data_IF_493740667263
#
_entry.id   IF_493740667263
#
_cell.length_a   1.000
_cell.length_b   1.000
_cell.length_c   1.000
_cell.angle_alpha   90.00
_cell.angle_beta   90.00
_cell.angle_gamma   90.00
#
_symmetry.space_group_name_H-M   'P 1'
#
loop_
_entity.id
_entity.type
_entity.pdbx_description
1 polymer ?
#
# COMPACT_ATOMS: atom_id res chain seq x y z
N UNK A 1 -16.53 33.15 47.93
CA UNK A 1 -16.91 31.78 48.96
C UNK A 1 -17.42 30.87 48.18
N UNK A 2 -17.51 29.81 48.37
CA UNK A 2 -18.11 28.30 47.88
C UNK A 2 -17.35 26.94 48.08
N UNK A 3 -17.43 26.29 49.06
CA UNK A 3 -17.46 25.35 49.83
C UNK A 3 -16.31 24.26 48.72
N UNK A 4 -14.96 23.75 49.56
CA UNK A 4 -14.21 23.06 49.38
C UNK A 4 -14.78 21.86 49.36
N UNK A 5 -15.39 21.03 48.44
CA UNK A 5 -15.35 19.49 48.00
C UNK A 5 -14.24 19.22 47.26
N UNK A 6 -13.25 18.55 48.10
CA UNK A 6 -12.05 17.94 47.27
C UNK A 6 -12.81 16.38 47.04
N UNK A 7 -12.76 16.35 45.99
CA UNK A 7 -13.68 14.90 45.64
C UNK A 7 -13.47 14.36 43.55
N UNK A 8 -13.42 14.03 43.33
CA UNK A 8 -13.33 13.47 41.83
C UNK A 8 -14.87 13.51 41.68
N UNK A 9 -14.86 14.88 41.27
CA UNK A 9 -16.62 14.83 39.94
C UNK A 9 -16.50 15.00 38.70
N UNK A 10 -17.69 14.06 38.50
CA UNK A 10 -17.66 13.90 36.77
C UNK A 10 -17.99 14.86 36.45
N UNK A 11 -17.14 15.32 35.01
CA UNK A 11 -17.16 16.88 34.51
C UNK A 11 -17.82 15.64 32.78
N UNK A 12 -18.43 16.56 32.14
CA UNK A 12 -18.61 16.35 30.78
C UNK A 12 -17.02 16.29 30.42
N UNK A 13 -16.98 15.82 28.57
CA UNK A 13 -15.63 16.26 28.09
C UNK A 13 -15.66 17.63 27.43
N UNK A 14 -16.20 18.14 27.13
CA UNK A 14 -16.41 19.52 27.13
C UNK A 14 -16.25 20.87 27.96
N UNK A 15 -16.41 20.36 29.58
CA UNK A 15 -16.31 21.31 30.37
C UNK A 15 -14.80 21.13 30.76
N UNK A 16 -14.26 19.20 30.09
CA UNK A 16 -12.96 19.25 30.61
C UNK A 16 -11.72 20.05 29.87
N UNK A 17 -12.21 20.27 28.86
CA UNK A 17 -11.30 20.67 27.53
C UNK A 17 -11.33 21.70 27.84
N UNK A 18 -12.18 22.63 28.06
CA UNK A 18 -12.77 24.18 28.18
C UNK A 18 -11.66 24.48 29.44
N UNK A 19 -11.78 23.54 30.55
CA UNK A 19 -10.88 23.79 31.76
C UNK A 19 -9.34 23.97 31.29
N UNK A 20 -9.01 22.81 30.84
CA UNK A 20 -7.61 22.99 30.11
C UNK A 20 -7.13 24.14 29.46
N UNK A 21 -8.00 24.82 28.49
CA UNK A 21 -7.56 25.36 27.36
C UNK A 21 -8.03 27.18 27.81
N UNK A 22 -8.02 26.77 29.23
CA UNK A 22 -8.77 28.26 29.80
C UNK A 22 -7.26 29.55 29.21
N UNK A 23 -7.58 30.61 28.72
CA UNK A 23 -6.99 31.74 27.99
C UNK A 23 -5.89 31.49 26.76
N UNK A 24 -6.39 30.66 26.32
CA UNK A 24 -6.45 30.01 24.56
C UNK A 24 -7.84 31.39 24.08
N UNK A 25 -7.36 32.50 23.25
CA UNK A 25 -8.54 32.89 23.10
C UNK A 25 -9.56 32.53 21.79
N UNK A 26 -9.01 31.16 20.86
CA UNK A 26 -10.12 30.23 20.28
C UNK A 26 -8.76 29.24 20.01
N UNK A 27 -9.51 27.88 20.37
CA UNK A 27 -9.00 26.60 20.40
C UNK A 27 -9.65 26.20 18.97
N UNK A 28 -9.39 26.45 17.83
CA UNK A 28 -9.79 25.63 16.64
C UNK A 28 -9.09 24.79 16.37
N UNK A 29 -9.73 23.27 17.12
CA UNK A 29 -9.44 22.14 16.92
C UNK A 29 -9.98 21.67 15.37
N UNK A 30 -9.66 21.20 14.57
CA UNK A 30 -9.69 20.57 13.45
C UNK A 30 -9.52 19.42 13.95
N UNK A 31 -10.51 18.58 13.94
CA UNK A 31 -10.63 17.27 14.82
C UNK A 31 -11.34 17.10 13.07
N UNK A 32 -11.51 17.36 11.79
CA UNK A 32 -11.51 16.40 10.70
C UNK A 32 -10.57 15.45 10.13
N UNK A 33 -9.99 15.61 11.58
CA UNK A 33 -8.82 14.04 12.03
C UNK A 33 -8.00 13.47 10.87
N UNK A 34 -8.70 13.01 9.23
CA UNK A 34 -8.62 12.57 7.75
C UNK A 34 -7.39 13.25 6.75
N UNK A 35 -6.79 12.73 6.23
CA UNK A 35 -6.10 13.21 4.79
C UNK A 35 -6.64 12.77 3.86
N UNK A 36 -7.26 13.70 3.00
CA UNK A 36 -7.60 12.97 1.72
C UNK A 36 -6.43 12.89 0.84
N UNK A 37 -6.22 11.56 0.17
CA UNK A 37 -5.07 11.22 -0.13
C UNK A 37 -5.88 10.73 -1.87
N UNK A 38 -5.19 11.61 -2.87
CA UNK A 38 -5.62 11.67 -4.21
C UNK A 38 -4.67 10.59 -5.18
N UNK A 39 -5.39 9.74 -5.66
CA UNK A 39 -5.04 8.60 -6.58
C UNK A 39 -5.28 8.60 -7.77
N UNK A 40 -4.27 7.89 -8.63
CA UNK A 40 -4.56 8.14 -10.31
C UNK A 40 -5.75 7.28 -10.85
N UNK A 41 -6.42 6.10 -10.36
CA UNK A 41 -7.38 5.55 -10.50
C UNK A 41 -8.14 5.27 -9.41
N UNK A 42 -9.66 4.82 -10.23
CA UNK A 42 -10.71 4.13 -8.99
C UNK A 42 -9.77 2.35 -8.54
N UNK A 43 -9.04 1.96 -8.78
CA UNK A 43 -8.71 0.61 -8.91
C UNK A 43 -7.52 0.90 -7.60
N UNK A 44 -6.40 1.39 -7.87
CA UNK A 44 -5.16 2.16 -6.72
C UNK A 44 -6.48 3.11 -5.61
N UNK A 45 -7.18 3.71 -5.85
CA UNK A 45 -7.89 4.07 -4.37
C UNK A 45 -8.59 2.66 -3.30
N UNK A 46 -9.16 1.96 -4.18
CA UNK A 46 -9.45 0.64 -3.42
C UNK A 46 -8.18 0.02 -3.33
N UNK A 47 -7.26 -0.42 -4.01
CA UNK A 47 -6.03 -1.06 -3.37
C UNK A 47 -5.44 -0.49 -1.74
N UNK A 48 -5.21 0.90 -2.43
CA UNK A 48 -4.64 1.76 -1.12
C UNK A 48 -5.65 1.28 0.54
N UNK A 49 -6.89 1.73 -0.07
CA UNK A 49 -7.69 0.98 1.49
C UNK A 49 -7.78 0.40 1.53
N UNK A 50 -8.04 -0.54 1.20
CA UNK A 50 -7.82 -2.12 1.42
C UNK A 50 -6.36 -2.71 2.18
N UNK A 51 -5.33 -1.90 1.80
CA UNK A 51 -3.72 -2.51 2.56
C UNK A 51 -3.75 -1.34 3.52
N UNK A 52 -4.37 -0.28 3.57
CA UNK A 52 -4.76 0.76 4.74
C UNK A 52 -5.26 -0.01 5.64
N UNK A 53 -6.28 -0.59 5.47
CA UNK A 53 -7.19 -0.96 6.48
C UNK A 53 -6.77 -2.21 7.00
N UNK A 54 -5.69 -3.04 6.32
CA UNK A 54 -4.86 -4.06 7.22
C UNK A 54 -3.47 -3.46 8.00
N UNK A 55 -3.14 -2.92 7.94
CA UNK A 55 -1.58 -2.36 8.24
C UNK A 55 -1.32 -1.22 8.90
N UNK A 56 -3.19 -0.05 9.09
CA UNK A 56 -3.07 1.11 9.79
C UNK A 56 -3.06 1.07 11.82
N UNK A 57 -3.41 -0.17 12.08
CA UNK A 57 -2.66 -0.84 13.55
C UNK A 57 -1.33 -1.21 13.47
N UNK A 58 -0.30 -1.22 12.51
CA UNK A 58 1.02 -1.17 12.51
C UNK A 58 1.99 -0.40 12.41
N UNK A 59 0.94 0.91 11.83
CA UNK A 59 1.93 1.85 11.54
C UNK A 59 1.50 3.39 12.32
N UNK A 60 2.57 4.11 12.82
CA UNK A 60 1.98 4.72 13.39
C UNK A 60 1.29 6.20 12.58
N UNK A 61 -0.01 6.53 12.19
CA UNK A 61 -0.74 7.43 11.31
C UNK A 61 -1.06 8.32 12.31
N UNK A 62 -0.83 9.80 12.34
CA UNK A 62 -1.13 10.56 13.16
C UNK A 62 -2.65 10.99 12.83
N UNK A 63 -3.54 10.74 11.52
CA UNK A 63 -4.61 11.20 10.95
C UNK A 63 -5.09 10.25 10.31
N UNK A 64 -6.03 9.46 10.17
CA UNK A 64 -6.85 8.42 9.22
C UNK A 64 -6.20 9.05 7.93
N UNK A 65 -6.30 8.06 6.87
CA UNK A 65 -5.86 8.51 5.44
C UNK A 65 -7.45 7.80 4.69
N UNK A 66 -7.53 8.75 3.96
CA UNK A 66 -8.78 8.08 3.05
C UNK A 66 -8.76 8.24 1.80
N UNK A 67 -8.30 7.86 0.66
CA UNK A 67 -8.32 7.44 -0.58
C UNK A 67 -9.30 7.56 -1.90
N UNK A 68 -8.75 8.55 -2.41
CA UNK A 68 -10.02 9.49 -3.50
C UNK A 68 -9.41 9.27 -4.70
N UNK A 69 -10.45 8.50 -6.22
CA UNK A 69 -9.70 8.62 -6.99
C UNK A 69 -9.90 10.01 -8.10
N UNK A 70 -8.89 10.36 -8.66
CA UNK A 70 -8.89 11.33 -9.80
C UNK A 70 -9.71 11.31 -10.68
N UNK A 71 -10.37 10.24 -11.05
CA UNK A 71 -11.20 9.45 -12.53
C UNK A 71 -12.53 10.12 -12.59
N UNK A 72 -12.66 10.81 -13.39
CA UNK A 72 -13.95 11.09 -13.65
C UNK A 72 -14.50 9.71 -14.69
N UNK A 73 -15.55 8.69 -13.99
CA UNK A 73 -15.77 7.76 -15.01
C UNK A 73 -17.31 8.58 -16.03
N UNK A 74 -16.44 7.86 -17.03
CA UNK A 74 -17.82 8.07 -18.58
C UNK A 74 -18.39 7.32 -18.56
N UNK A 75 -19.65 8.02 -19.11
CA UNK A 75 -20.92 7.26 -19.20
C UNK A 75 -20.30 5.54 -20.41
N UNK A 76 -19.38 5.65 -20.85
CA UNK A 76 -19.19 4.38 -21.74
C UNK A 76 -18.35 3.50 -20.88
N UNK A 77 -18.53 4.08 -19.61
CA UNK A 77 -17.10 3.02 -18.04
C UNK A 77 -15.05 3.57 -18.63
N UNK A 78 -15.39 4.14 -19.41
CA UNK A 78 -13.56 4.55 -19.24
C UNK A 78 -13.59 6.10 -18.31
N UNK A 79 -12.42 5.39 -17.77
CA UNK A 79 -12.07 6.86 -17.66
C UNK A 79 -11.53 8.14 -18.13
N UNK A 80 -11.95 9.36 -18.17
CA UNK A 80 -11.24 10.37 -18.12
C UNK A 80 -11.05 10.97 -17.26
N UNK A 81 -9.36 12.30 -17.09
CA UNK A 81 -9.09 12.60 -16.10
C UNK A 81 -8.33 12.24 -15.17
N UNK A 82 -7.72 10.71 -15.75
CA UNK A 82 -6.88 10.30 -14.50
C UNK A 82 -5.39 10.45 -14.64
N UNK A 83 -4.50 10.01 -13.70
CA UNK A 83 -2.93 9.73 -14.01
C UNK A 83 -2.11 11.04 -13.03
N UNK A 84 -1.08 10.63 -12.89
CA UNK A 84 -0.38 12.00 -12.10
C UNK A 84 0.04 13.00 -12.29
N UNK A 85 -0.44 13.95 -13.42
CA UNK A 85 -0.71 15.17 -14.03
C UNK A 85 -2.07 15.31 -13.06
N UNK A 86 -2.95 14.68 -13.13
CA UNK A 86 -4.00 15.12 -12.55
C UNK A 86 -4.18 15.16 -10.95
N UNK A 87 -3.99 14.31 -10.25
CA UNK A 87 -2.92 14.07 -8.82
C UNK A 87 -2.55 15.25 -8.61
N UNK A 88 -1.52 15.75 -9.44
CA UNK A 88 -0.70 17.07 -9.28
C UNK A 88 -1.47 17.90 -9.32
N UNK A 89 -2.37 18.21 -9.98
CA UNK A 89 -2.81 19.72 -10.62
C UNK A 89 -3.97 19.64 -9.56
N UNK A 90 -4.64 18.90 -8.71
CA UNK A 90 -6.02 18.50 -7.61
C UNK A 90 -5.22 19.08 -6.85
N UNK A 91 -4.21 18.39 -6.25
CA UNK A 91 -3.58 18.84 -4.91
C UNK A 91 -3.20 20.16 -5.01
N UNK A 92 -2.29 21.06 -5.85
CA UNK A 92 -1.70 22.01 -5.56
C UNK A 92 -3.11 23.09 -5.64
N UNK A 93 -4.17 23.06 -6.35
CA UNK A 93 -5.22 23.59 -6.56
C UNK A 93 -5.80 23.81 -4.89
N UNK A 94 -6.20 22.90 -4.36
CA UNK A 94 -6.48 22.59 -3.00
C UNK A 94 -5.58 23.28 -2.16
N UNK A 95 -4.02 22.85 -1.95
CA UNK A 95 -3.19 23.56 -0.93
C UNK A 95 -3.34 25.29 -1.24
N UNK A 96 -3.25 25.36 -2.77
CA UNK A 96 -3.12 26.96 -2.96
C UNK A 96 -4.38 27.61 -2.38
N UNK A 97 -5.69 26.94 -2.25
CA UNK A 97 -6.91 27.30 -1.67
C UNK A 97 -6.88 27.54 -0.29
N UNK A 98 -6.05 26.70 0.70
CA UNK A 98 -5.36 27.02 1.88
C UNK A 98 -5.88 25.43 2.33
N UNK A 99 -6.08 24.74 1.94
CA UNK A 99 -6.76 22.91 2.04
C UNK A 99 -5.75 22.68 2.23
N UNK A 100 -5.03 22.47 3.63
CA UNK A 100 -3.64 21.62 4.07
C UNK A 100 -4.12 20.31 4.74
N UNK A 101 -4.89 19.24 4.51
CA UNK A 101 -5.44 18.04 4.23
C UNK A 101 -5.27 17.32 3.81
N UNK A 102 -4.62 18.09 2.39
CA UNK A 102 -4.83 17.19 0.57
C UNK A 102 -3.28 16.76 0.69
N UNK A 103 -3.17 15.64 0.03
CA UNK A 103 -1.75 14.69 -0.28
C UNK A 103 -2.27 14.43 -1.92
N UNK A 104 -1.29 13.73 -2.74
CA UNK A 104 -1.32 12.83 -3.45
C UNK A 104 -0.34 11.62 -3.21
N UNK A 105 -0.94 10.90 -4.19
CA UNK A 105 -0.09 9.40 -4.47
C UNK A 105 0.10 9.33 -5.92
N UNK A 106 1.21 8.80 -6.25
CA UNK A 106 1.21 8.65 -7.87
C UNK A 106 2.59 7.51 -7.84
N UNK A 107 2.34 6.79 -8.82
CA UNK A 107 3.55 5.63 -9.30
C UNK A 107 4.49 6.13 -9.31
N UNK A 108 5.88 5.78 -9.48
CA UNK A 108 7.26 6.09 -9.89
C UNK A 108 7.43 6.50 -11.56
N UNK A 109 7.07 5.22 -11.91
CA UNK A 109 7.30 5.02 -13.80
C UNK A 109 9.01 5.23 -14.14
N UNK A 110 9.72 4.88 -13.24
CA UNK A 110 11.49 5.05 -13.06
C UNK A 110 11.17 6.62 -13.03
N UNK A 111 10.06 7.65 -13.29
CA UNK A 111 11.15 9.00 -13.27
C UNK A 111 10.64 9.99 -12.20
N UNK A 112 9.05 9.29 -11.85
CA UNK A 112 8.28 10.43 -11.29
C UNK A 112 9.42 11.15 -9.77
N UNK A 113 9.26 12.10 -9.26
CA UNK A 113 9.94 12.47 -7.78
C UNK A 113 9.50 12.97 -7.10
N UNK A 114 8.75 13.04 -5.72
CA UNK A 114 8.39 13.13 -4.84
C UNK A 114 8.13 14.69 -4.68
N UNK A 115 6.54 15.59 -4.73
CA UNK A 115 7.23 16.94 -4.87
C UNK A 115 5.75 17.49 -3.93
N UNK A 116 5.97 18.45 -3.07
CA UNK A 116 5.12 19.20 -1.88
C UNK A 116 4.67 18.35 -1.45
N UNK A 117 3.16 18.30 -1.87
CA UNK A 117 2.17 17.26 -1.21
C UNK A 117 1.86 16.02 -1.91
N UNK A 118 2.46 15.60 -2.92
CA UNK A 118 2.56 15.09 -4.29
C UNK A 118 3.47 14.24 -3.46
N UNK A 119 3.24 12.48 -3.34
CA UNK A 119 3.92 11.49 -3.14
C UNK A 119 4.37 10.53 -3.74
N UNK A 120 5.66 10.18 -4.56
CA UNK A 120 5.76 8.57 -5.32
C UNK A 120 5.91 7.82 -4.38
N UNK A 121 5.20 6.83 -4.81
CA UNK A 121 4.44 5.64 -4.17
C UNK A 121 6.59 4.00 -3.92
N UNK A 122 6.88 4.43 -3.38
CA UNK A 122 8.32 3.05 -3.73
C UNK A 122 9.40 4.18 -4.58
N UNK A 123 9.55 5.26 -4.01
CA UNK A 123 10.44 6.26 -5.24
C UNK A 123 11.45 5.81 -5.60
N UNK A 124 12.38 5.11 -6.11
CA UNK A 124 13.88 4.86 -7.11
C UNK A 124 13.90 3.32 -6.48
N UNK A 125 12.73 2.61 -5.77
CA UNK A 125 12.62 1.27 -5.61
C UNK A 125 11.93 0.31 -6.61
N UNK A 126 10.62 0.97 -6.82
CA UNK A 126 9.49 -0.29 -7.55
C UNK A 126 8.77 0.51 -8.51
N UNK A 127 8.10 0.34 -9.79
CA UNK A 127 7.62 0.66 -10.63
C UNK A 127 6.30 1.65 -10.42
N UNK A 128 5.43 0.64 -9.88
CA UNK A 128 4.26 1.32 -9.01
C UNK A 128 3.67 0.15 -7.73
N UNK A 129 2.21 0.94 -7.64
CA UNK A 129 1.68 0.08 -6.39
C UNK A 129 1.31 -1.47 -6.73
N UNK A 130 1.81 -1.70 -8.52
CA UNK A 130 1.26 -3.19 -8.62
C UNK A 130 3.17 -4.10 -8.26
N UNK A 131 4.32 -3.53 -8.76
CA UNK A 131 5.38 -3.92 -8.58
C UNK A 131 5.37 -4.20 -6.76
N UNK A 132 4.64 -3.50 -5.97
CA UNK A 132 5.13 -3.75 -4.44
C UNK A 132 3.94 -4.91 -4.67
N UNK A 133 2.56 -4.66 -4.61
CA UNK A 133 2.55 -5.77 -4.10
C UNK A 133 1.86 -6.89 -4.85
N UNK A 134 2.68 -7.46 -5.92
CA UNK A 134 3.19 -8.45 -6.59
C UNK A 134 4.35 -8.65 -6.98
N UNK A 135 5.09 -8.63 -4.79
CA UNK A 135 6.09 -9.03 -5.02
C UNK A 135 6.13 -10.82 -4.67
N UNK A 136 7.21 -10.99 -5.36
CA UNK A 136 7.11 -12.72 -5.63
C UNK A 136 7.24 -13.37 -4.25
N UNK A 137 7.17 -13.06 -3.05
CA UNK A 137 7.18 -13.74 -2.35
C UNK A 137 5.34 -13.57 -1.55
N UNK A 138 4.99 -12.98 -1.63
CA UNK A 138 3.16 -12.31 -1.75
C UNK A 138 3.12 -13.57 -3.19
N UNK A 139 3.31 -13.62 -4.30
CA UNK A 139 2.80 -14.41 -5.46
C UNK A 139 2.92 -15.87 -4.87
N UNK A 140 4.48 -15.84 -4.61
CA UNK A 140 4.34 -17.45 -3.88
C UNK A 140 3.59 -17.95 -2.91
N UNK A 141 3.13 -17.13 -1.96
CA UNK A 141 1.70 -17.70 -0.75
C UNK A 141 0.49 -17.51 -1.33
N UNK A 142 0.28 -16.67 -2.19
CA UNK A 142 -0.80 -17.17 -3.28
C UNK A 142 -0.89 -18.35 -4.12
N UNK A 143 0.13 -18.84 -4.52
CA UNK A 143 0.08 -19.76 -5.43
C UNK A 143 0.18 -20.96 -4.20
N UNK A 144 0.79 -21.20 -2.86
CA UNK A 144 0.76 -22.11 -2.24
C UNK A 144 -0.60 -22.06 -1.20
N UNK A 145 -0.93 -21.44 -1.27
CA UNK A 145 -2.95 -21.01 -0.89
C UNK A 145 -3.37 -21.99 -1.74
N UNK A 146 -3.34 -21.39 -2.48
CA UNK A 146 -4.44 -22.25 -4.07
C UNK A 146 -4.07 -23.78 -3.97
N UNK A 147 -3.22 -24.27 -3.27
CA UNK A 147 -2.15 -25.46 -4.12
C UNK A 147 -2.00 -25.54 -5.29
N UNK A 148 -1.06 -24.81 -5.35
CA UNK A 148 -0.20 -24.53 -7.13
C UNK A 148 0.91 -23.90 -6.86
N UNK A 149 1.88 -24.55 -5.84
CA UNK A 149 3.10 -23.60 -5.88
C UNK A 149 3.91 -24.45 -6.58
N UNK A 150 5.06 -23.75 -6.98
CA UNK A 150 6.21 -24.25 -7.63
C UNK A 150 6.79 -25.73 -7.18
N UNK A 151 7.01 -26.43 -8.33
CA UNK A 151 7.42 -27.66 -7.68
C UNK A 151 8.99 -28.33 -6.52
N UNK A 152 9.15 -27.28 -7.44
CA UNK A 152 10.99 -26.84 -6.31
C UNK A 152 10.71 -26.36 -4.89
N UNK A 153 9.73 -26.31 -4.62
CA UNK A 153 9.36 -25.92 -3.25
C UNK A 153 8.61 -26.87 -2.78
N UNK A 154 8.15 -28.14 -2.98
CA UNK A 154 7.27 -29.16 -2.30
C UNK A 154 8.02 -29.08 -0.92
N UNK A 155 8.87 -29.20 -0.23
CA UNK A 155 9.65 -29.44 1.11
C UNK A 155 9.18 -28.08 2.38
N UNK A 156 8.45 -26.71 1.47
CA UNK A 156 8.85 -25.93 2.26
C UNK A 156 7.66 -24.98 1.91
N UNK A 157 6.41 -25.28 0.82
CA UNK A 157 5.50 -24.94 0.30
C UNK A 157 4.42 -25.02 1.51
N UNK A 158 4.29 -24.21 2.29
CA UNK A 158 3.49 -24.14 3.44
C UNK A 158 2.67 -22.80 3.94
N UNK A 159 1.36 -22.70 3.80
CA UNK A 159 0.97 -21.50 3.46
C UNK A 159 0.41 -21.10 5.30
N UNK A 160 0.05 -22.50 6.28
CA UNK A 160 -0.18 -22.34 7.05
C UNK A 160 1.57 -21.87 8.18
N UNK A 161 1.78 -21.08 8.77
CA UNK A 161 3.04 -20.81 9.86
C UNK A 161 4.20 -20.37 8.96
N UNK A 162 4.17 -19.55 8.17
CA UNK A 162 5.23 -19.66 6.71
C UNK A 162 5.67 -18.23 7.59
N UNK A 163 5.68 -17.76 8.75
CA UNK A 163 6.06 -16.22 9.08
C UNK A 163 6.87 -17.27 10.56
N UNK A 164 7.26 -18.59 10.41
CA UNK A 164 8.14 -19.65 11.01
C UNK A 164 9.19 -20.03 10.42
N UNK A 165 9.11 -19.64 9.10
CA UNK A 165 10.24 -19.66 8.05
C UNK A 165 11.65 -18.88 8.49
N UNK A 166 12.81 -19.83 8.25
CA UNK A 166 13.87 -18.60 8.41
C UNK A 166 13.96 -17.77 6.69
N UNK A 167 14.94 -17.00 6.45
CA UNK A 167 14.97 -16.71 5.56
C UNK A 167 15.34 -16.80 4.43
N UNK A 168 16.61 -17.90 4.82
CA UNK A 168 16.40 -18.86 3.64
C UNK A 168 15.76 -19.54 2.85
N UNK A 169 14.58 -19.73 3.32
CA UNK A 169 13.77 -20.38 3.02
C UNK A 169 12.70 -19.54 2.22
N UNK A 170 12.48 -18.50 2.58
CA UNK A 170 11.37 -17.22 2.24
C UNK A 170 12.18 -16.90 0.83
N UNK A 171 13.45 -16.72 1.04
CA UNK A 171 14.49 -16.26 -0.03
C UNK A 171 14.21 -17.31 -1.48
N UNK A 172 14.25 -18.82 -0.77
CA UNK A 172 13.64 -19.84 -1.74
C UNK A 172 12.40 -19.59 -2.61
N UNK A 173 11.65 -19.46 -1.54
CA UNK A 173 10.50 -18.78 -2.34
C UNK A 173 10.11 -17.71 -3.27
N UNK A 174 11.25 -16.43 -3.23
CA UNK A 174 11.04 -15.46 -4.33
C UNK A 174 11.96 -15.96 -5.17
N UNK A 175 13.13 -16.51 -4.94
CA UNK A 175 14.03 -17.24 -6.20
C UNK A 175 13.32 -18.24 -7.13
N UNK A 176 11.96 -18.77 -6.59
CA UNK A 176 11.18 -19.66 -7.54
C UNK A 176 10.00 -18.88 -8.56
N UNK A 177 9.83 -18.21 -8.01
CA UNK A 177 8.77 -16.78 -8.37
C UNK A 177 9.79 -16.03 -9.64
N UNK A 178 10.67 -15.15 -9.05
CA UNK A 178 11.46 -14.27 -9.82
C UNK A 178 12.14 -14.53 -11.21
N UNK A 179 12.96 -15.76 -10.79
CA UNK A 179 13.43 -16.42 -11.89
C UNK A 179 12.56 -17.12 -12.89
N UNK A 180 11.18 -17.15 -13.04
CA UNK A 180 9.96 -17.20 -14.31
C UNK A 180 9.79 -16.17 -14.47
N UNK A 181 9.86 -15.44 -13.61
CA UNK A 181 9.30 -14.14 -14.68
C UNK A 181 10.33 -12.93 -15.48
N UNK A 182 11.51 -13.29 -14.55
CA UNK A 182 12.89 -12.68 -15.27
C UNK A 182 13.64 -13.55 -15.82
N UNK A 183 13.68 -13.90 -17.30
CA UNK A 183 14.12 -14.75 -17.69
C UNK A 183 15.50 -14.14 -18.54
N UNK A 184 15.42 -12.88 -18.62
CA UNK A 184 16.90 -12.20 -19.26
C UNK A 184 16.59 -10.96 -18.76
N UNK A 185 18.03 -10.40 -18.22
CA UNK A 185 17.98 -9.09 -17.11
C UNK A 185 19.78 -9.27 -16.80
N UNK A 186 19.83 -7.94 -15.83
CA UNK A 186 21.43 -7.85 -15.08
C UNK A 186 21.31 -8.99 -14.08
N UNK A 187 20.42 -9.43 -13.83
CA UNK A 187 20.50 -10.18 -12.31
C UNK A 187 21.15 -9.33 -11.24
N UNK A 188 20.91 -8.08 -11.51
CA UNK A 188 21.05 -6.83 -9.94
C UNK A 188 20.09 -7.36 -8.67
N UNK A 189 20.56 -7.90 -7.82
CA UNK A 189 19.31 -7.96 -6.75
C UNK A 189 19.30 -6.40 -5.94
N UNK A 190 18.17 -5.84 -5.28
CA UNK A 190 18.01 -5.21 -4.71
C UNK A 190 17.27 -5.76 -3.31
N UNK A 191 17.32 -5.43 -2.29
CA UNK A 191 16.97 -5.72 -1.08
C UNK A 191 15.02 -5.40 -0.87
N UNK A 192 14.63 -6.33 -0.67
CA UNK A 192 13.13 -5.88 -0.23
C UNK A 192 12.98 -5.91 1.69
N UNK A 193 12.31 -5.56 2.46
CA UNK A 193 11.88 -5.38 3.26
C UNK A 193 10.87 -5.49 3.95
N UNK A 194 9.88 -6.12 4.43
CA UNK A 194 8.60 -6.52 4.65
C UNK A 194 8.42 -5.51 6.49
N UNK A 195 7.24 -5.39 6.73
CA UNK A 195 6.56 -4.53 8.00
C UNK A 195 6.78 -5.62 9.35
N UNK A 196 7.54 -6.92 8.99
CA UNK A 196 7.83 -7.74 10.22
C UNK A 196 9.51 -7.49 10.59
N UNK A 197 9.95 -6.72 9.36
CA UNK A 197 11.84 -6.65 9.49
C UNK A 197 12.31 -7.90 9.14
N UNK A 198 12.08 -8.08 8.51
CA UNK A 198 12.16 -9.58 7.12
C UNK A 198 13.06 -8.77 5.84
N UNK A 199 13.87 -9.50 5.21
CA UNK A 199 13.87 -8.79 3.86
C UNK A 199 14.70 -9.97 3.02
N UNK A 200 14.25 -9.86 2.02
CA UNK A 200 14.51 -10.37 0.61
C UNK A 200 15.51 -9.68 -0.17
N UNK A 201 15.93 -10.53 -1.19
CA UNK A 201 16.56 -9.92 -2.31
C UNK A 201 15.85 -10.12 -3.25
N UNK A 202 15.57 -9.46 -4.29
CA UNK A 202 14.49 -9.57 -5.32
C UNK A 202 15.23 -8.86 -6.47
N UNK A 203 15.12 -9.44 -8.35
CA UNK A 203 15.90 -9.02 -8.96
C UNK A 203 15.34 -7.81 -9.18
N UNK A 204 16.02 -6.47 -9.38
CA UNK A 204 16.15 -5.01 -9.95
C UNK A 204 15.07 -5.15 -11.31
N UNK A 205 14.87 -6.11 -12.20
CA UNK A 205 14.13 -5.87 -13.33
C UNK A 205 13.01 -6.53 -12.80
N UNK A 206 12.53 -7.18 -12.28
CA UNK A 206 11.59 -7.35 -11.74
C UNK A 206 10.41 -6.21 -11.02
N UNK A 207 11.21 -5.32 -10.08
CA UNK A 207 10.92 -4.59 -9.60
C UNK A 207 10.47 -3.42 -10.13
N UNK A 208 11.11 -3.11 -10.74
CA UNK A 208 10.85 -1.73 -12.33
C UNK A 208 10.65 -2.48 -13.06
N UNK A 209 9.92 -3.31 -13.72
CA UNK A 209 9.28 -3.98 -14.71
C UNK A 209 7.71 -2.99 -14.80
N UNK A 210 7.31 -2.68 -16.14
CA UNK A 210 6.13 -2.20 -16.49
C UNK A 210 5.22 -2.93 -15.61
N UNK A 211 3.93 -2.54 -15.20
CA UNK A 211 2.60 -3.18 -14.39
C UNK A 211 2.12 -3.87 -15.09
N UNK A 212 2.13 -3.53 -16.43
CA UNK A 212 0.86 -4.87 -17.20
C UNK A 212 1.54 -5.45 -17.93
N UNK A 213 3.45 -5.67 -18.01
CA UNK A 213 3.72 -6.54 -18.65
C UNK A 213 4.31 -7.30 -17.43
N UNK A 214 4.74 -7.18 -15.84
CA UNK A 214 4.68 -7.78 -14.75
C UNK A 214 3.32 -8.73 -15.08
N UNK A 215 2.29 -7.87 -14.65
CA UNK A 215 1.25 -8.82 -14.76
C UNK A 215 1.03 -10.06 -15.88
N UNK A 216 1.22 -9.65 -17.00
CA UNK A 216 1.41 -10.83 -18.16
C UNK A 216 2.67 -11.37 -17.95
N UNK A 217 3.53 -11.31 -17.38
CA UNK A 217 4.74 -11.77 -17.10
C UNK A 217 4.34 -12.89 -15.89
N UNK A 218 4.26 -12.84 -14.84
CA UNK A 218 3.32 -13.65 -13.94
C UNK A 218 2.13 -14.65 -14.77
N UNK A 219 1.32 -14.03 -15.46
CA UNK A 219 0.47 -14.85 -15.98
C UNK A 219 0.70 -15.75 -16.92
N UNK A 220 2.03 -15.36 -17.98
CA UNK A 220 2.54 -16.58 -18.75
C UNK A 220 3.48 -17.54 -17.81
N UNK A 221 4.49 -17.11 -16.49
CA UNK A 221 5.00 -18.26 -15.70
C UNK A 221 4.21 -19.07 -15.10
N UNK A 222 2.94 -18.57 -14.69
CA UNK A 222 1.91 -19.02 -13.92
C UNK A 222 0.71 -19.09 -14.25
N UNK A 223 0.12 -19.85 -15.23
CA UNK A 223 -1.14 -19.73 -15.96
C UNK A 223 -2.40 -19.96 -14.91
N UNK A 224 -2.36 -20.29 -14.03
CA UNK A 224 -3.41 -20.44 -12.94
C UNK A 224 -3.83 -19.14 -12.63
N UNK A 225 -2.63 -18.28 -12.18
CA UNK A 225 -2.83 -16.67 -12.12
C UNK A 225 -4.09 -15.99 -13.13
N UNK A 226 -4.48 -16.72 -14.09
CA UNK A 226 -5.15 -15.94 -15.15
C UNK A 226 -6.67 -15.93 -14.43
N UNK A 227 -7.07 -16.75 -13.46
CA UNK A 227 -7.92 -16.61 -12.70
C UNK A 227 -8.37 -15.29 -12.52
N UNK A 228 -7.33 -14.39 -12.29
CA UNK A 228 -7.68 -12.80 -11.77
C UNK A 228 -7.07 -11.91 -13.04
N UNK A 229 -7.99 -12.27 -14.11
CA UNK A 229 -7.30 -11.34 -15.17
C UNK A 229 -7.91 -9.75 -15.44
N UNK A 230 -9.22 -9.73 -14.51
CA UNK A 230 -9.18 -8.00 -14.91
C UNK A 230 -8.22 -7.29 -14.04
N UNK A 231 -8.03 -6.05 -14.33
CA UNK A 231 -7.67 -4.94 -13.89
C UNK A 231 -7.67 -4.67 -12.12
N UNK A 232 -6.17 -4.63 -11.99
CA UNK A 232 -5.93 -4.97 -10.58
C UNK A 232 -6.56 -6.34 -9.59
N UNK A 233 -7.43 -7.06 -10.30
CA UNK A 233 -8.18 -8.68 -9.67
C UNK A 233 -6.88 -9.03 -9.02
N UNK A 234 -5.73 -9.43 -9.75
CA UNK A 234 -4.93 -10.19 -9.18
C UNK A 234 -4.32 -9.68 -8.04
N UNK A 235 -4.24 -8.34 -7.97
CA UNK A 235 -3.63 -7.34 -6.80
C UNK A 235 -4.17 -7.17 -5.54
N UNK A 236 -5.77 -6.99 -5.75
CA UNK A 236 -6.77 -7.80 -5.13
C UNK A 236 -6.62 -8.92 -4.36
N UNK A 237 -6.10 -10.07 -5.01
CA UNK A 237 -6.63 -11.53 -4.50
C UNK A 237 -5.21 -11.65 -3.34
N UNK A 238 -3.85 -10.97 -3.90
CA UNK A 238 -3.08 -11.19 -2.79
C UNK A 238 -2.88 -10.30 -1.48
N UNK A 239 -3.38 -9.06 -1.70
CA UNK A 239 -4.24 -8.41 -0.65
C UNK A 239 -5.31 -9.21 0.22
N UNK A 240 -6.02 -9.38 -0.33
CA UNK A 240 -7.17 -10.22 0.67
C UNK A 240 -6.86 -11.89 0.57
N UNK A 241 -6.44 -12.39 -0.06
CA UNK A 241 -6.03 -14.17 0.22
C UNK A 241 -4.91 -14.25 0.87
N UNK A 242 -3.37 -13.22 0.65
CA UNK A 242 -2.17 -13.56 1.66
C UNK A 242 -2.23 -12.09 2.54
N UNK A 243 -2.22 -11.19 2.24
CA UNK A 243 -1.97 -9.55 3.55
C UNK A 243 -3.12 -10.24 4.70
N UNK A 244 -3.94 -10.40 4.16
CA UNK A 244 -5.28 -10.32 5.29
C UNK A 244 -4.32 -11.65 6.54
N UNK A 245 -3.90 -12.53 6.51
CA UNK A 245 -3.18 -13.11 7.15
C UNK A 245 -2.10 -12.95 7.99
N UNK A 246 -1.03 -12.08 6.40
CA UNK A 246 0.45 -12.55 6.57
C UNK A 246 0.50 -10.69 6.64
N UNK A 247 -0.01 -9.77 7.25
CA UNK A 247 0.30 -8.41 7.34
C UNK A 247 1.56 -8.06 7.72
N UNK A 248 2.34 -8.56 8.56
CA UNK A 248 3.64 -9.16 8.49
C UNK A 248 4.83 -8.79 7.35
N UNK A 249 3.76 -9.55 6.01
CA UNK A 249 4.71 -9.91 4.83
C UNK A 249 4.65 -8.67 3.54
N UNK A 250 3.76 -7.05 4.23
CA UNK A 250 3.33 -6.17 3.77
C UNK A 250 4.74 -5.66 3.29
N UNK A 251 5.18 -5.24 1.88
CA UNK A 251 6.25 -4.57 1.79
C UNK A 251 6.68 -3.13 2.03
N UNK A 252 7.65 -3.08 2.94
CA UNK A 252 7.33 -1.42 3.60
C UNK A 252 8.66 -0.86 2.75
N UNK A 253 9.79 -1.72 1.78
CA UNK A 253 11.12 -0.34 1.04
C UNK A 253 11.46 -1.58 0.57
#
# INVERSE_FOLDING_TARGET
MSDGLSGLTKISKQDALNRLTFGVPTLSIDYSGRRQVFTESDTDAAIYERVYSLIKSRIECARELNFLSTGMRNKDGGETNSGCTIVTNIVQRLDEAGNKSVYGIVDWDGTATSVGRVRVIAEGSHNGIENLLLDPLLICLLLVKERRAPEELQDIARFAGVDTLANVELQRMVDAIQHKVVTTGSGTLAPVSYLDGTTTNVLRDYLVMDDHALEDALRAAFPYLRKWSNRGALVLAVVEEVLTEYRGFCPAR
#
